data_IF_790193810222
#
_entry.id   IF_790193810222
#
_cell.length_a   1.000
_cell.length_b   1.000
_cell.length_c   1.000
_cell.angle_alpha   90.00
_cell.angle_beta   90.00
_cell.angle_gamma   90.00
#
_symmetry.space_group_name_H-M   'P 1'
#
loop_
_entity.id
_entity.type
_entity.pdbx_description
1 polymer ?
#
# COMPACT_ATOMS: atom_id res chain seq x y z
N UNK A 1 58.63 -32.74 13.89
CA UNK A 1 58.82 -32.66 12.32
C UNK A 1 57.64 -31.90 11.77
N UNK A 2 57.75 -30.30 11.94
CA UNK A 2 56.35 -29.61 11.64
C UNK A 2 56.63 -29.64 10.16
N UNK A 3 55.24 -29.47 9.74
CA UNK A 3 54.89 -29.52 7.61
C UNK A 3 54.31 -27.98 7.80
N UNK A 4 54.84 -27.09 7.69
CA UNK A 4 54.08 -25.89 6.97
C UNK A 4 53.16 -25.86 6.10
N UNK A 5 52.11 -24.78 6.11
CA UNK A 5 50.97 -23.92 5.11
C UNK A 5 51.50 -23.87 3.51
N UNK A 6 49.83 -23.86 3.41
CA UNK A 6 50.06 -22.83 1.78
C UNK A 6 48.76 -22.68 1.73
N UNK A 7 47.91 -21.59 2.09
CA UNK A 7 47.10 -21.10 1.61
C UNK A 7 46.86 -20.00 0.27
N UNK A 8 46.56 -20.77 -0.83
CA UNK A 8 46.25 -20.18 -2.00
C UNK A 8 45.07 -19.15 -1.81
N UNK A 9 45.54 -17.47 -1.76
CA UNK A 9 44.71 -16.60 -1.83
C UNK A 9 43.95 -16.34 -3.38
N UNK A 10 42.59 -16.86 -3.87
CA UNK A 10 42.17 -16.31 -5.51
C UNK A 10 41.59 -14.94 -5.17
N UNK A 11 42.08 -14.30 -5.64
CA UNK A 11 41.65 -12.79 -5.80
C UNK A 11 40.30 -12.45 -7.16
N UNK A 12 39.25 -12.61 -6.61
CA UNK A 12 38.38 -12.70 -7.98
C UNK A 12 37.94 -11.01 -8.15
N UNK A 13 38.56 -10.22 -9.04
CA UNK A 13 37.81 -8.89 -9.32
C UNK A 13 36.83 -9.06 -9.96
N UNK A 14 35.73 -8.11 -9.96
CA UNK A 14 34.23 -8.31 -10.17
C UNK A 14 34.61 -6.83 -10.60
N UNK A 15 34.90 -6.63 -12.35
CA UNK A 15 34.30 -5.66 -12.64
C UNK A 15 32.72 -4.66 -13.11
N UNK A 16 32.39 -4.18 -12.18
CA UNK A 16 31.09 -3.78 -12.24
C UNK A 16 30.95 -2.14 -13.25
N UNK A 17 30.83 -2.71 -14.41
CA UNK A 17 30.29 -2.09 -15.84
C UNK A 17 29.03 -1.12 -15.58
N UNK A 18 29.36 0.23 -14.33
CA UNK A 18 27.69 0.89 -13.84
C UNK A 18 27.53 1.93 -15.43
N UNK A 19 26.53 1.00 -16.27
CA UNK A 19 26.10 2.39 -16.89
C UNK A 19 24.76 3.35 -16.36
N UNK A 20 24.79 4.05 -15.32
CA UNK A 20 24.01 5.15 -14.50
C UNK A 20 23.65 5.56 -15.41
N UNK A 21 22.12 5.55 -16.00
CA UNK A 21 21.47 6.12 -16.60
C UNK A 21 20.40 6.40 -15.13
N UNK A 22 20.85 8.08 -15.13
CA UNK A 22 20.32 8.83 -14.05
C UNK A 22 18.75 9.18 -14.65
N UNK A 23 17.52 9.01 -14.20
CA UNK A 23 16.43 9.79 -14.66
C UNK A 23 16.44 11.39 -14.34
N UNK A 24 16.13 12.10 -15.67
CA UNK A 24 15.63 13.37 -15.50
C UNK A 24 14.86 13.70 -14.13
N UNK A 25 15.33 14.60 -13.15
CA UNK A 25 14.67 14.97 -12.32
C UNK A 25 13.68 16.13 -12.69
N UNK A 26 11.97 15.96 -12.45
CA UNK A 26 11.65 16.97 -13.11
C UNK A 26 11.61 18.29 -12.21
N UNK A 27 11.68 19.70 -13.00
CA UNK A 27 12.01 20.67 -12.57
C UNK A 27 10.96 21.29 -11.85
N UNK A 28 10.52 21.51 -10.99
CA UNK A 28 8.74 22.33 -10.05
C UNK A 28 10.21 23.00 -9.70
N UNK A 29 9.38 23.94 -10.73
CA UNK A 29 9.85 25.69 -10.15
C UNK A 29 8.16 26.05 -9.26
N UNK A 30 8.66 26.38 -7.88
CA UNK A 30 7.49 26.70 -7.19
C UNK A 30 7.35 28.01 -7.70
N UNK A 31 6.14 28.38 -8.41
CA UNK A 31 5.56 30.01 -8.79
C UNK A 31 5.53 29.99 -7.60
N UNK A 32 6.13 31.41 -6.98
CA UNK A 32 6.27 31.76 -5.30
C UNK A 32 5.31 33.37 -5.87
N UNK A 33 4.97 33.46 -6.67
CA UNK A 33 3.78 34.88 -7.27
C UNK A 33 2.22 34.47 -6.85
N UNK A 34 1.88 34.28 -5.87
CA UNK A 34 0.24 34.06 -6.00
C UNK A 34 0.43 34.00 -4.43
N UNK A 35 0.17 35.01 -3.72
CA UNK A 35 -0.69 35.24 -2.62
C UNK A 35 -2.11 35.95 -2.80
N UNK A 36 -2.67 34.55 -2.95
CA UNK A 36 -4.30 34.86 -2.35
C UNK A 36 -4.19 35.37 -1.07
N UNK A 37 -4.77 36.85 -0.83
CA UNK A 37 -4.73 37.32 0.21
C UNK A 37 -6.54 36.51 0.97
N UNK A 38 -5.89 35.85 2.60
CA UNK A 38 -7.23 35.63 3.11
C UNK A 38 -7.92 37.09 3.92
N UNK A 39 -9.55 37.00 3.04
CA UNK A 39 -9.98 38.68 3.57
C UNK A 39 -10.08 38.11 5.47
N UNK A 40 -9.83 38.99 6.03
CA UNK A 40 -10.06 38.88 7.52
C UNK A 40 -11.42 39.41 7.95
N UNK A 41 -11.76 38.93 9.11
CA UNK A 41 -13.37 38.85 9.31
C UNK A 41 -13.91 40.06 9.98
N UNK A 42 -12.88 41.11 10.11
CA UNK A 42 -13.52 42.35 10.93
C UNK A 42 -13.00 43.28 10.39
N UNK A 43 -13.79 43.77 8.87
CA UNK A 43 -13.76 45.23 8.66
C UNK A 43 -15.14 45.29 8.33
N UNK A 44 -15.65 46.82 9.02
CA UNK A 44 -17.10 46.98 8.33
C UNK A 44 -17.26 47.47 7.14
N UNK A 45 -18.04 46.97 6.02
CA UNK A 45 -18.14 47.59 4.91
C UNK A 45 -18.98 48.52 4.63
N UNK A 46 -18.33 49.19 3.79
CA UNK A 46 -18.89 50.57 3.41
C UNK A 46 -19.49 50.19 2.42
N UNK A 47 -21.30 50.43 2.47
CA UNK A 47 -22.15 50.41 1.50
C UNK A 47 -21.67 51.21 -0.39
N UNK A 48 -21.93 49.82 -1.09
CA UNK A 48 -21.23 50.65 -2.48
C UNK A 48 -22.94 51.37 -3.08
N UNK A 49 -22.70 52.58 -3.10
CA UNK A 49 -24.13 52.81 -3.86
C UNK A 49 -23.99 53.37 -5.16
N UNK A 50 -24.28 51.67 -6.02
CA UNK A 50 -24.68 52.54 -7.18
C UNK A 50 -25.19 51.09 -7.61
N UNK A 51 -26.46 51.33 -8.35
CA UNK A 51 -27.52 50.57 -8.37
C UNK A 51 -27.21 50.00 -9.66
N UNK A 52 -26.28 48.75 -10.47
CA UNK A 52 -26.41 47.95 -11.07
C UNK A 52 -27.66 47.23 -11.55
N UNK A 53 -28.72 48.00 -12.48
CA UNK A 53 -29.65 46.68 -12.89
C UNK A 53 -29.54 45.41 -13.16
N UNK A 54 -29.16 44.41 -12.76
CA UNK A 54 -29.66 43.16 -12.60
C UNK A 54 -30.27 43.08 -13.54
N UNK A 55 -30.70 42.89 -15.10
CA UNK A 55 -31.88 42.58 -15.98
C UNK A 55 -32.04 40.95 -15.18
N UNK A 56 -33.02 40.60 -15.30
CA UNK A 56 -33.80 38.97 -15.15
C UNK A 56 -32.55 37.38 -15.39
N UNK A 57 -32.27 36.89 -14.86
CA UNK A 57 -31.65 36.10 -14.91
C UNK A 57 -32.84 34.82 -15.94
N UNK A 58 -32.22 34.49 -17.09
CA UNK A 58 -32.75 33.50 -17.48
C UNK A 58 -33.57 32.31 -16.45
N UNK A 59 -34.79 32.06 -16.46
CA UNK A 59 -35.18 31.21 -15.74
C UNK A 59 -34.70 30.05 -16.09
N UNK A 60 -33.74 28.95 -15.30
CA UNK A 60 -33.44 27.81 -15.46
C UNK A 60 -34.68 26.96 -15.67
N UNK A 61 -35.19 26.06 -16.84
CA UNK A 61 -36.25 25.40 -17.20
C UNK A 61 -37.26 24.99 -15.90
N UNK A 62 -38.64 25.30 -15.92
CA UNK A 62 -39.21 24.44 -14.27
C UNK A 62 -38.82 23.17 -14.06
N UNK A 63 -39.11 22.62 -13.12
CA UNK A 63 -38.55 21.35 -12.02
C UNK A 63 -39.88 20.30 -12.39
N UNK A 64 -39.38 20.02 -14.16
CA UNK A 64 -40.34 19.07 -14.90
C UNK A 64 -39.63 18.15 -15.50
N UNK A 65 -38.59 17.43 -15.02
CA UNK A 65 -37.50 16.21 -16.12
C UNK A 65 -38.96 15.48 -15.96
N UNK A 66 -39.73 15.46 -17.13
CA UNK A 66 -40.97 14.74 -17.60
C UNK A 66 -39.86 13.22 -17.99
N UNK A 67 -39.30 12.41 -17.40
CA UNK A 67 -39.16 11.03 -17.80
C UNK A 67 -39.32 10.74 -19.28
N UNK A 68 -39.00 10.82 -20.31
CA UNK A 68 -40.13 10.23 -21.67
C UNK A 68 -40.52 8.84 -21.26
N UNK A 69 -42.42 9.09 -21.77
CA UNK A 69 -42.97 8.08 -21.90
C UNK A 69 -42.87 6.65 -22.47
N UNK A 70 -41.55 6.33 -21.97
CA UNK A 70 -41.05 4.98 -22.40
C UNK A 70 -42.40 3.20 -22.60
N UNK A 71 -42.65 3.37 -23.64
CA UNK A 71 -43.74 2.40 -23.98
C UNK A 71 -43.34 1.54 -22.97
N UNK A 72 -43.73 0.40 -22.58
CA UNK A 72 -43.95 -0.91 -21.89
C UNK A 72 -43.72 -1.46 -22.95
N UNK A 73 -42.84 -1.59 -23.80
CA UNK A 73 -42.64 -2.38 -24.57
C UNK A 73 -42.04 -3.75 -24.00
N UNK A 74 -42.50 -5.15 -23.98
CA UNK A 74 -41.22 -5.99 -23.39
C UNK A 74 -40.21 -5.95 -23.99
N UNK A 75 -39.36 -5.68 -22.75
CA UNK A 75 -37.56 -5.79 -23.82
C UNK A 75 -37.09 -7.31 -24.00
N UNK A 76 -37.02 -7.81 -25.14
CA UNK A 76 -36.82 -8.65 -25.50
C UNK A 76 -34.63 -8.51 -25.25
N UNK A 77 -34.42 -9.52 -24.62
CA UNK A 77 -32.35 -9.94 -24.56
C UNK A 77 -32.29 -10.30 -25.96
N UNK A 78 -31.90 -9.48 -26.78
CA UNK A 78 -30.98 -9.73 -27.83
C UNK A 78 -29.74 -10.23 -27.46
N UNK A 79 -29.15 -11.51 -27.80
CA UNK A 79 -27.48 -11.68 -27.81
C UNK A 79 -26.76 -10.88 -27.94
N UNK A 80 -25.72 -10.75 -27.13
CA UNK A 80 -24.78 -9.70 -27.36
C UNK A 80 -24.13 -9.46 -29.16
N UNK A 81 -23.87 -8.39 -29.36
CA UNK A 81 -23.89 -8.24 -30.54
C UNK A 81 -22.07 -8.51 -30.33
N UNK A 82 -21.56 -9.25 -31.63
CA UNK A 82 -20.27 -9.67 -32.13
C UNK A 82 -19.29 -8.22 -32.57
N UNK A 83 -18.11 -8.49 -31.68
CA UNK A 83 -17.23 -7.94 -31.54
C UNK A 83 -16.98 -7.19 -33.18
N UNK A 84 -16.72 -5.58 -33.69
CA UNK A 84 -16.58 -4.64 -34.28
C UNK A 84 -15.03 -4.91 -34.88
N UNK A 85 -14.99 -6.72 -35.08
CA UNK A 85 -13.74 -7.30 -35.55
C UNK A 85 -12.87 -7.99 -34.06
N UNK A 86 -11.25 -8.03 -34.84
CA UNK A 86 -10.26 -8.79 -34.06
C UNK A 86 -9.66 -7.78 -33.07
N UNK A 87 -10.33 -6.86 -32.99
CA UNK A 87 -9.71 -5.68 -32.30
C UNK A 87 -10.27 -5.59 -31.08
N UNK A 88 -11.42 -5.95 -31.02
CA UNK A 88 -12.60 -5.66 -29.74
C UNK A 88 -12.28 -7.30 -28.94
N UNK A 89 -11.90 -8.25 -29.45
CA UNK A 89 -11.63 -9.26 -28.55
C UNK A 89 -10.45 -8.85 -27.54
N UNK A 90 -10.82 -8.86 -26.08
CA UNK A 90 -9.90 -8.80 -25.15
C UNK A 90 -9.34 -10.65 -25.14
N UNK A 91 -8.34 -10.89 -25.26
CA UNK A 91 -7.51 -12.16 -24.96
C UNK A 91 -8.15 -12.80 -23.86
N UNK A 92 -8.45 -14.10 -23.84
CA UNK A 92 -8.77 -14.47 -22.38
C UNK A 92 -7.04 -14.40 -21.80
N UNK A 93 -7.61 -14.27 -20.11
CA UNK A 93 -6.47 -13.98 -19.25
C UNK A 93 -5.85 -15.31 -19.65
N UNK A 94 -4.42 -14.83 -19.80
CA UNK A 94 -3.52 -16.15 -19.54
C UNK A 94 -3.39 -16.97 -18.83
N UNK A 95 -3.53 -18.63 -18.43
CA UNK A 95 -4.28 -19.56 -17.18
C UNK A 95 -2.01 -18.92 -16.46
N UNK A 96 -2.04 -18.40 -15.13
CA UNK A 96 -0.67 -18.17 -14.76
C UNK A 96 -0.46 -19.50 -14.31
N UNK A 97 0.55 -20.43 -14.33
CA UNK A 97 0.62 -21.69 -14.25
C UNK A 97 0.54 -21.41 -12.46
N UNK A 98 0.43 -22.46 -11.56
CA UNK A 98 0.10 -21.96 -10.23
C UNK A 98 1.33 -21.99 -9.90
N UNK A 99 1.40 -20.91 -9.15
CA UNK A 99 3.16 -20.96 -8.12
C UNK A 99 3.02 -21.81 -7.37
N UNK A 100 3.75 -23.08 -7.06
CA UNK A 100 4.50 -24.08 -6.14
C UNK A 100 4.16 -24.16 -4.92
N UNK A 101 3.46 -23.03 -4.13
CA UNK A 101 3.32 -22.51 -3.01
C UNK A 101 2.00 -22.49 -2.33
N UNK A 102 2.12 -24.04 -1.84
CA UNK A 102 0.75 -24.78 -0.91
C UNK A 102 0.17 -23.17 -0.12
N UNK A 103 -1.43 -22.87 -0.18
CA UNK A 103 -1.48 -21.93 0.34
C UNK A 103 -3.11 -21.66 0.27
N UNK A 104 -3.83 -21.43 0.87
CA UNK A 104 -4.81 -20.58 1.29
C UNK A 104 -4.82 -18.98 0.78
N UNK A 105 -5.51 -18.50 -0.29
CA UNK A 105 -6.01 -17.14 -0.78
C UNK A 105 -6.86 -16.54 0.52
N UNK A 106 -6.17 -15.62 1.13
CA UNK A 106 -6.91 -14.88 1.88
C UNK A 106 -7.85 -13.83 1.46
N UNK A 107 -8.40 -13.47 1.33
CA UNK A 107 -9.12 -12.29 0.55
C UNK A 107 -9.72 -11.13 1.75
N UNK A 108 -9.43 -9.70 1.18
CA UNK A 108 -10.52 -8.94 2.12
C UNK A 108 -9.12 -8.61 3.52
N UNK A 109 -7.89 -9.00 3.74
CA UNK A 109 -7.54 -9.09 4.86
C UNK A 109 -7.65 -7.71 5.86
N UNK A 110 -8.08 -7.67 6.60
CA UNK A 110 -8.38 -6.54 7.90
C UNK A 110 -7.52 -6.75 8.83
N UNK A 111 -6.22 -5.70 9.00
CA UNK A 111 -5.05 -5.48 9.41
C UNK A 111 -5.57 -5.53 11.06
N UNK A 112 -5.15 -5.85 11.57
CA UNK A 112 -5.39 -6.00 13.36
C UNK A 112 -3.97 -5.57 14.58
N UNK A 113 -2.91 -5.66 13.60
CA UNK A 113 -1.69 -5.01 14.56
C UNK A 113 -0.79 -4.69 13.55
N UNK A 114 0.58 -4.71 13.70
CA UNK A 114 1.86 -4.38 12.69
C UNK A 114 2.48 -5.66 12.36
N UNK A 115 2.07 -6.58 12.64
CA UNK A 115 2.18 -8.11 12.06
C UNK A 115 1.14 -9.20 12.15
N UNK A 116 -0.57 -8.79 12.41
CA UNK A 116 -1.48 -9.54 12.59
C UNK A 116 -2.86 -9.19 11.32
N UNK A 117 -3.45 -10.09 10.57
CA UNK A 117 -4.63 -9.41 10.48
C UNK A 117 -5.78 -10.32 10.54
N UNK A 118 -6.88 -10.46 10.29
CA UNK A 118 -8.20 -10.86 9.94
C UNK A 118 -8.59 -11.54 8.51
N UNK A 119 -8.98 -12.35 7.98
CA UNK A 119 -9.38 -12.63 6.72
C UNK A 119 -10.09 -13.89 6.78
N UNK A 120 -11.66 -13.96 5.99
CA UNK A 120 -12.47 -15.45 5.91
C UNK A 120 -12.18 -15.96 7.11
N UNK A 121 -12.56 -15.01 8.14
CA UNK A 121 -12.67 -16.43 9.76
C UNK A 121 -11.33 -16.47 10.40
N UNK A 122 -10.40 -16.49 9.29
CA UNK A 122 -8.80 -16.65 10.12
C UNK A 122 -8.50 -15.44 10.81
N UNK A 123 -7.42 -15.57 12.05
CA UNK A 123 -7.12 -14.53 12.58
C UNK A 123 -5.91 -15.27 12.58
N UNK A 124 -4.70 -14.34 11.53
CA UNK A 124 -3.33 -14.64 11.27
C UNK A 124 -2.53 -13.95 11.65
N UNK A 125 -1.65 -14.61 12.44
CA UNK A 125 0.07 -14.00 13.11
C UNK A 125 0.84 -14.12 12.31
N UNK A 126 1.87 -13.27 11.68
CA UNK A 126 2.47 -13.28 10.68
C UNK A 126 3.80 -13.98 11.73
N UNK A 127 3.43 -15.09 11.04
CA UNK A 127 5.09 -16.16 11.28
C UNK A 127 6.55 -15.29 11.47
N UNK A 128 7.56 -15.56 12.53
CA UNK A 128 8.81 -15.63 12.87
C UNK A 128 8.42 -13.98 13.10
N UNK A 129 7.78 -13.49 13.28
CA UNK A 129 7.70 -11.69 13.67
C UNK A 129 6.95 -11.85 15.10
N UNK A 130 7.69 -10.47 15.49
CA UNK A 130 7.05 -10.15 16.41
C UNK A 130 6.33 -8.54 16.47
N UNK A 131 4.67 -8.28 16.40
CA UNK A 131 4.01 -7.19 16.30
C UNK A 131 4.66 -6.13 17.62
N UNK A 132 5.35 -5.42 16.74
CA UNK A 132 5.17 -3.93 17.53
C UNK A 132 3.92 -3.61 18.02
N UNK A 133 3.51 -3.38 19.30
CA UNK A 133 2.23 -2.61 20.26
C UNK A 133 1.87 -1.74 19.66
N UNK A 134 0.80 -1.63 19.43
CA UNK A 134 -0.21 -0.57 18.82
C UNK A 134 0.11 1.12 19.63
N UNK A 135 0.23 1.10 21.23
CA UNK A 135 0.38 2.40 21.69
C UNK A 135 2.31 2.19 21.69
N UNK A 136 2.58 1.62 21.54
CA UNK A 136 3.89 1.66 21.68
C UNK A 136 4.28 2.63 20.70
N UNK A 137 5.55 3.96 21.42
CA UNK A 137 6.42 4.91 21.53
C UNK A 137 7.72 4.76 21.11
N UNK A 138 8.14 5.57 20.76
CA UNK A 138 9.41 5.29 19.63
C UNK A 138 10.19 6.52 20.15
N UNK A 139 11.37 6.80 20.03
CA UNK A 139 12.90 7.52 20.39
C UNK A 139 13.67 7.66 19.23
N UNK A 140 13.53 8.73 18.52
CA UNK A 140 14.80 9.06 17.37
C UNK A 140 15.31 10.30 17.77
N UNK A 141 16.54 10.60 18.13
CA UNK A 141 17.17 11.73 18.14
C UNK A 141 16.10 12.51 19.18
N UNK A 142 16.00 12.25 20.35
CA UNK A 142 15.33 13.42 21.44
C UNK A 142 13.54 13.15 20.93
N UNK A 143 13.07 12.84 19.76
CA UNK A 143 11.76 12.89 19.38
C UNK A 143 11.11 11.90 19.58
N UNK A 144 10.26 11.86 20.55
CA UNK A 144 8.89 10.29 20.41
C UNK A 144 7.93 10.32 19.70
N UNK A 145 7.57 9.36 19.16
CA UNK A 145 6.39 9.14 18.56
C UNK A 145 6.17 7.95 18.47
N UNK A 146 4.66 7.59 18.02
CA UNK A 146 3.17 6.86 18.10
C UNK A 146 3.85 5.64 16.75
N UNK A 147 5.27 5.49 17.16
CA UNK A 147 5.55 3.94 16.02
C UNK A 147 4.68 2.97 15.61
N UNK A 148 4.02 2.61 17.09
CA UNK A 148 2.96 1.30 16.72
C UNK A 148 1.68 1.36 15.89
N UNK A 149 1.06 2.70 15.78
CA UNK A 149 0.54 2.97 15.16
C UNK A 149 0.83 3.06 13.54
N UNK A 150 1.73 3.80 13.48
CA UNK A 150 2.45 4.10 12.34
C UNK A 150 2.83 2.65 11.88
N UNK A 151 3.39 2.21 12.47
CA UNK A 151 4.02 0.32 11.79
C UNK A 151 2.43 -0.48 11.14
N UNK A 152 1.56 -0.46 12.43
CA UNK A 152 -0.02 -0.87 11.62
C UNK A 152 -0.45 -0.33 10.00
N UNK A 153 -0.53 1.07 9.87
CA UNK A 153 -0.80 1.68 9.00
C UNK A 153 -0.13 1.78 8.23
N UNK A 154 1.18 0.68 8.17
CA UNK A 154 1.90 0.88 7.01
C UNK A 154 1.95 -0.44 6.11
N UNK A 155 1.65 -1.37 7.61
CA UNK A 155 1.43 -2.97 7.30
C UNK A 155 -0.54 -2.80 6.24
N UNK A 156 -1.04 -1.90 6.80
CA UNK A 156 -2.57 -1.67 6.43
C UNK A 156 -2.23 -0.96 5.12
N UNK A 157 -1.73 -0.42 4.94
CA UNK A 157 -1.57 0.47 3.20
C UNK A 157 -1.00 -0.97 2.27
N UNK A 158 0.40 -1.32 2.63
CA UNK A 158 1.07 -2.47 2.00
C UNK A 158 -0.12 -3.59 2.03
N UNK A 159 -0.80 -3.81 2.82
CA UNK A 159 -1.48 -4.52 2.65
C UNK A 159 -3.49 -4.72 1.66
N UNK A 160 -3.47 -3.26 1.56
CA UNK A 160 -4.69 -2.90 0.99
C UNK A 160 -4.57 -3.57 -0.77
N UNK A 161 -6.03 -4.07 -0.90
CA UNK A 161 -6.70 -4.67 -2.20
C UNK A 161 -5.93 -5.48 -2.56
N UNK A 162 -5.30 -6.33 -1.69
CA UNK A 162 -4.16 -7.25 -2.27
C UNK A 162 -5.08 -8.40 -1.35
N UNK A 163 -4.85 -10.34 -2.20
CA UNK A 163 -4.86 -11.25 -0.95
C UNK A 163 -3.91 -11.85 -1.02
N UNK A 164 -3.73 -12.07 0.30
CA UNK A 164 -1.87 -12.77 0.47
C UNK A 164 -2.53 -14.42 0.40
N UNK A 165 -1.44 -15.27 -0.25
CA UNK A 165 -1.21 -16.41 0.31
C UNK A 165 -0.69 -17.14 1.19
N UNK A 166 -1.84 -18.03 1.95
CA UNK A 166 -0.92 -18.01 3.73
C UNK A 166 -0.90 -19.65 3.75
N UNK A 167 -0.12 -19.99 4.62
CA UNK A 167 0.10 -21.41 4.99
C UNK A 167 -0.88 -21.76 6.30
N UNK A 168 -2.21 -22.02 6.31
CA UNK A 168 -3.32 -21.89 7.19
C UNK A 168 -4.10 -23.06 7.00
N UNK A 169 -4.02 -24.02 7.92
CA UNK A 169 -4.93 -25.21 8.36
C UNK A 169 -6.39 -24.47 8.13
N UNK A 170 -7.88 -25.53 8.14
CA UNK A 170 -8.86 -24.91 8.24
C UNK A 170 -9.14 -24.62 9.46
N UNK A 171 -10.00 -23.39 9.36
CA UNK A 171 -10.34 -23.06 11.10
C UNK A 171 -11.27 -23.97 11.49
N UNK A 172 -10.73 -24.85 12.21
CA UNK A 172 -11.42 -25.47 13.41
C UNK A 172 -11.71 -24.82 14.45
N UNK A 173 -10.88 -23.97 14.76
CA UNK A 173 -11.01 -23.06 16.18
C UNK A 173 -11.05 -21.37 15.86
N UNK A 174 -11.57 -20.71 16.19
CA UNK A 174 -11.24 -18.83 16.36
C UNK A 174 -9.68 -18.64 17.26
N UNK A 175 -8.70 -19.50 16.80
CA UNK A 175 -7.57 -19.12 17.60
C UNK A 175 -6.71 -18.32 16.48
N UNK A 176 -5.97 -17.68 16.84
CA UNK A 176 -4.73 -17.04 16.06
C UNK A 176 -3.58 -17.98 15.66
N UNK A 177 -3.47 -18.05 14.09
CA UNK A 177 -2.83 -19.13 13.83
C UNK A 177 -1.11 -18.27 13.37
N UNK A 178 -0.29 -18.59 13.69
CA UNK A 178 1.17 -18.16 13.44
C UNK A 178 1.24 -19.11 11.85
N UNK A 179 1.22 -17.98 10.99
CA UNK A 179 1.69 -18.56 9.10
C UNK A 179 2.28 -17.81 8.23
N UNK A 180 2.87 -18.47 7.64
CA UNK A 180 3.68 -17.67 6.90
C UNK A 180 2.93 -17.29 5.58
N UNK A 181 3.02 -16.58 5.43
CA UNK A 181 2.27 -15.56 4.13
C UNK A 181 3.01 -14.69 3.07
N UNK A 182 2.50 -15.05 1.66
CA UNK A 182 3.26 -13.90 0.77
C UNK A 182 1.70 -13.20 0.10
N UNK A 183 2.86 -11.90 -0.73
CA UNK A 183 1.79 -11.49 -0.99
C UNK A 183 2.62 -11.02 -2.81
N UNK A 184 1.72 -12.01 -3.85
CA UNK A 184 2.26 -12.37 -4.96
C UNK A 184 4.45 -13.36 -4.44
N UNK A 185 4.99 -12.23 -4.88
CA UNK A 185 6.82 -13.41 -4.76
C UNK A 185 7.22 -12.90 -3.44
N UNK A 186 6.51 -11.75 -2.77
CA UNK A 186 7.02 -11.29 -1.80
C UNK A 186 6.58 -11.56 -0.28
N UNK A 187 7.33 -12.13 -0.11
CA UNK A 187 7.52 -12.72 1.72
C UNK A 187 7.03 -11.44 2.57
N UNK A 188 5.69 -11.59 3.23
CA UNK A 188 5.18 -10.90 4.33
C UNK A 188 5.76 -10.25 5.61
N UNK A 189 6.33 -11.67 6.15
CA UNK A 189 7.28 -11.33 7.27
C UNK A 189 8.77 -10.43 7.07
N UNK A 190 9.53 -11.28 6.23
CA UNK A 190 10.53 -10.44 5.30
C UNK A 190 10.18 -8.99 5.29
N UNK A 191 9.20 -8.58 4.58
CA UNK A 191 8.73 -7.31 4.08
C UNK A 191 8.71 -6.51 5.72
N UNK A 192 8.08 -6.90 6.18
CA UNK A 192 7.90 -6.22 7.89
C UNK A 192 8.73 -5.88 8.55
N UNK A 193 9.62 -6.42 8.36
CA UNK A 193 10.93 -6.40 9.37
C UNK A 193 12.44 -6.08 8.68
N UNK A 194 12.26 -6.04 7.47
CA UNK A 194 13.06 -5.31 6.52
C UNK A 194 12.96 -3.86 6.68
N UNK A 195 11.42 -3.42 6.76
CA UNK A 195 11.12 -2.15 6.58
C UNK A 195 11.02 -1.65 7.76
N UNK A 196 11.44 -2.34 9.25
CA UNK A 196 11.26 -1.90 10.49
C UNK A 196 9.55 -1.57 10.97
N UNK A 197 8.47 -2.32 10.43
CA UNK A 197 7.40 -2.94 10.66
C UNK A 197 7.06 -4.00 11.59
N UNK A 198 8.05 -4.60 11.84
CA UNK A 198 7.94 -5.73 12.76
C UNK A 198 9.44 -5.80 13.42
N UNK A 199 9.41 -6.40 14.87
CA UNK A 199 10.55 -7.04 15.18
C UNK A 199 10.97 -8.45 14.96
N UNK A 200 11.98 -9.07 14.29
CA UNK A 200 12.23 -10.51 14.04
C UNK A 200 12.52 -11.65 15.30
N UNK A 201 11.12 -11.93 15.34
CA UNK A 201 11.01 -13.47 16.17
C UNK A 201 12.21 -14.25 16.50
N UNK A 202 13.23 -14.44 17.59
CA UNK A 202 14.33 -15.09 17.69
C UNK A 202 14.26 -16.73 17.08
N UNK A 203 14.94 -16.93 16.39
CA UNK A 203 15.05 -17.91 15.30
C UNK A 203 14.07 -18.53 14.64
N UNK A 204 13.11 -17.50 14.05
CA UNK A 204 12.07 -16.72 13.28
C UNK A 204 12.41 -16.66 11.99
N UNK A 205 13.56 -16.84 11.12
CA UNK A 205 14.52 -16.79 9.85
C UNK A 205 14.70 -14.94 9.35
N UNK A 206 14.40 -14.07 10.00
CA UNK A 206 14.09 -12.65 9.77
C UNK A 206 14.93 -11.65 10.50
N UNK A 207 16.33 -12.14 11.28
CA UNK A 207 17.40 -11.69 11.92
C UNK A 207 17.87 -10.47 11.20
N UNK A 208 18.50 -11.45 9.91
CA UNK A 208 19.52 -10.63 9.18
C UNK A 208 18.37 -9.71 8.38
N UNK A 209 17.46 -9.00 8.06
CA UNK A 209 16.48 -8.58 7.74
C UNK A 209 16.43 -7.57 8.90
N UNK A 210 16.08 -7.86 10.13
CA UNK A 210 16.19 -7.11 11.29
C UNK A 210 17.72 -5.88 11.29
N UNK A 211 18.78 -6.31 11.20
CA UNK A 211 19.91 -5.95 11.41
C UNK A 211 19.82 -5.10 9.84
N UNK A 212 19.16 -5.33 8.43
CA UNK A 212 18.91 -4.14 6.96
C UNK A 212 18.04 -2.76 8.05
N UNK A 213 17.18 -3.11 8.79
CA UNK A 213 16.08 -2.29 8.86
C UNK A 213 17.11 -0.91 9.79
N UNK A 214 17.77 -2.00 10.55
CA UNK A 214 18.09 -0.88 11.93
C UNK A 214 19.83 0.04 10.94
N UNK A 215 20.51 -0.71 10.26
CA UNK A 215 21.54 -0.06 9.89
C UNK A 215 20.81 0.92 8.95
N UNK A 216 19.94 0.61 8.14
CA UNK A 216 19.19 1.71 6.82
C UNK A 216 18.52 2.81 7.89
N UNK A 217 18.02 2.89 9.51
CA UNK A 217 17.02 3.19 10.37
C UNK A 217 15.44 3.53 9.61
N UNK A 218 15.56 2.32 9.61
CA UNK A 218 14.08 2.09 8.41
C UNK A 218 12.93 1.81 9.34
N UNK A 219 11.55 2.26 9.30
CA UNK A 219 10.50 2.01 10.35
C UNK A 219 10.99 2.38 12.00
N UNK A 220 10.84 1.63 12.83
CA UNK A 220 10.49 1.81 14.18
C UNK A 220 12.22 2.31 15.03
N UNK A 221 12.74 1.90 14.00
CA UNK A 221 14.80 2.32 14.20
C UNK A 221 14.96 3.62 13.61
N UNK A 222 13.97 4.27 12.62
CA UNK A 222 14.56 5.28 12.01
C UNK A 222 13.91 6.85 12.70
N UNK A 223 13.85 8.05 11.94
CA UNK A 223 13.17 9.45 12.42
C UNK A 223 11.78 9.19 11.83
N UNK A 224 10.72 9.99 13.12
CA UNK A 224 9.52 10.06 12.63
C UNK A 224 9.42 10.77 11.24
N UNK A 225 8.92 9.91 10.67
CA UNK A 225 8.78 10.58 9.30
C UNK A 225 7.89 10.90 9.09
#
# INVERSE_FOLDING_TARGET
MAALTAIGAVALAVMANGNHHTPLKPNFEADRSGTIPWASPNKPHAAPEDLAVIGPARAIAPEVVVPPEAATQTLERIEARPPLGNLGLAPPPKPMAPDDWEGTLLYRPSVKSSASFEAMGYKVLIAGTEAIGLHHSCEFEGIMWRCGERAMLAFRYWLRGRAPLCQVFPPADRQPVAAVCRLGKQDIGAWLVSNGWAHAKPGGGYERAEEVARKAKMGVFGPPG
#
